data_IF_288302657959
#
_entry.id   IF_288302657959
#
_cell.length_a   1.000
_cell.length_b   1.000
_cell.length_c   1.000
_cell.angle_alpha   90.00
_cell.angle_beta   90.00
_cell.angle_gamma   90.00
#
_symmetry.space_group_name_H-M   'P 1'
#
loop_
_entity.id
_entity.type
_entity.pdbx_description
1 polymer ?
#
# COMPACT_ATOMS: atom_id res chain seq x y z
N UNK A 1 -3.59 3.64 -0.22
CA UNK A 1 -2.84 4.88 -0.07
C UNK A 1 -1.76 4.59 1.03
N UNK A 2 -0.44 5.07 1.57
CA UNK A 2 0.57 4.52 2.24
C UNK A 2 1.03 6.22 2.66
N UNK A 3 2.01 5.75 3.54
CA UNK A 3 2.07 7.18 4.32
C UNK A 3 1.17 8.09 4.86
N UNK A 4 0.13 7.30 5.24
CA UNK A 4 -1.34 8.15 5.87
C UNK A 4 -0.63 8.16 7.62
N UNK A 5 -1.07 9.25 8.28
CA UNK A 5 -0.76 9.66 9.71
C UNK A 5 -1.50 10.48 10.10
N UNK A 6 -2.55 11.25 9.44
CA UNK A 6 -3.44 12.25 10.22
C UNK A 6 -4.65 11.60 9.37
N UNK A 7 -5.81 12.09 10.20
CA UNK A 7 -7.35 11.91 10.07
C UNK A 7 -8.07 13.01 8.57
N UNK A 8 -7.24 13.87 8.36
CA UNK A 8 -7.67 14.53 6.88
C UNK A 8 -7.29 13.96 5.60
N UNK A 9 -6.08 13.15 5.89
CA UNK A 9 -5.51 12.23 4.69
C UNK A 9 -6.93 11.00 4.55
N UNK A 10 -7.25 10.57 5.45
CA UNK A 10 -8.19 9.76 5.56
C UNK A 10 -9.30 10.00 5.39
N UNK A 11 -10.09 11.11 5.68
CA UNK A 11 -11.36 11.20 4.74
C UNK A 11 -10.61 11.91 2.76
N UNK A 12 -10.16 12.47 2.62
CA UNK A 12 -9.62 12.97 1.49
C UNK A 12 -9.87 11.40 0.60
N UNK A 13 -8.82 10.35 0.97
CA UNK A 13 -8.84 9.48 0.50
C UNK A 13 -9.96 8.57 0.63
N UNK A 14 -11.50 8.63 1.39
CA UNK A 14 -12.38 7.76 1.10
C UNK A 14 -13.52 8.44 0.50
N UNK A 15 -13.20 9.62 0.39
CA UNK A 15 -13.53 10.83 -0.44
C UNK A 15 -13.48 10.58 -2.17
N UNK A 16 -12.37 10.39 -2.52
CA UNK A 16 -11.16 9.69 -3.70
C UNK A 16 -11.92 8.09 -3.83
N UNK A 17 -12.44 7.62 -3.25
CA UNK A 17 -12.93 6.24 -3.09
C UNK A 17 -12.13 4.97 -3.68
N UNK A 18 -10.72 5.44 -3.03
CA UNK A 18 -9.62 4.44 -3.05
C UNK A 18 -9.99 2.98 -2.46
N UNK A 19 -9.40 1.90 -3.23
CA UNK A 19 -9.69 0.73 -2.23
C UNK A 19 -9.36 0.59 -0.86
N UNK A 20 -7.89 0.82 -0.33
CA UNK A 20 -7.34 0.38 0.36
C UNK A 20 -6.24 1.72 1.18
N UNK A 21 -6.54 2.20 2.55
CA UNK A 21 -5.58 2.63 2.74
C UNK A 21 -4.47 2.50 3.94
N UNK A 22 -3.11 2.57 4.28
CA UNK A 22 -2.31 1.91 5.02
C UNK A 22 -1.73 2.82 6.22
N UNK A 23 -2.22 3.56 7.26
CA UNK A 23 -2.05 4.21 8.28
C UNK A 23 -0.96 3.29 9.59
N UNK A 24 -0.13 4.50 9.13
CA UNK A 24 1.06 3.57 9.85
C UNK A 24 1.14 4.10 11.60
N UNK A 25 1.02 3.11 12.06
CA UNK A 25 1.15 3.06 14.02
C UNK A 25 1.81 3.58 14.60
N UNK A 26 3.33 2.43 14.06
CA UNK A 26 4.30 2.66 15.51
C UNK A 26 5.41 3.68 14.94
N UNK A 27 5.26 4.59 13.63
CA UNK A 27 5.63 5.73 13.20
C UNK A 27 4.87 7.14 13.80
N UNK A 28 3.78 6.80 14.16
CA UNK A 28 2.96 8.17 15.15
C UNK A 28 3.61 7.93 16.48
N UNK A 29 3.42 6.55 16.85
CA UNK A 29 4.35 6.61 18.24
C UNK A 29 5.91 7.08 18.28
N UNK A 30 6.55 6.63 17.25
CA UNK A 30 7.99 7.05 17.09
C UNK A 30 8.12 8.50 17.46
N UNK A 31 7.71 9.42 16.63
CA UNK A 31 7.12 10.79 16.66
C UNK A 31 6.75 11.20 18.18
N UNK A 32 6.00 10.60 18.70
CA UNK A 32 5.06 11.15 20.44
C UNK A 32 6.44 11.01 21.12
N UNK A 33 7.15 10.00 21.43
CA UNK A 33 8.16 9.46 22.11
C UNK A 33 9.15 10.31 21.96
N UNK A 34 9.63 10.72 20.60
CA UNK A 34 10.76 11.45 19.90
C UNK A 34 10.62 12.83 20.75
N UNK A 35 9.34 13.66 20.67
CA UNK A 35 8.96 15.02 20.88
C UNK A 35 8.26 15.43 22.27
N UNK A 36 7.57 14.46 22.72
CA UNK A 36 6.99 14.73 24.16
C UNK A 36 7.31 14.13 25.40
N UNK A 37 7.22 14.21 26.57
CA UNK A 37 7.72 13.79 27.76
C UNK A 37 7.65 12.51 27.77
N UNK A 38 6.21 11.91 27.72
CA UNK A 38 6.11 10.80 27.31
C UNK A 38 6.21 9.61 26.71
N UNK A 39 6.99 8.56 27.33
CA UNK A 39 8.19 7.69 26.62
C UNK A 39 7.75 6.44 26.25
N UNK A 40 6.33 6.03 26.89
CA UNK A 40 5.70 4.76 27.16
C UNK A 40 4.35 4.93 27.21
N UNK A 41 3.80 3.97 25.93
CA UNK A 41 2.22 3.64 25.50
C UNK A 41 1.92 2.17 25.86
N UNK A 42 0.72 1.90 26.45
CA UNK A 42 0.21 1.05 26.29
C UNK A 42 -0.83 1.23 24.95
N UNK A 43 -1.59 -0.27 24.70
CA UNK A 43 -2.79 -0.23 23.72
C UNK A 43 -4.06 0.77 23.61
N UNK A 44 -4.22 1.22 24.63
CA UNK A 44 -5.83 2.20 24.89
C UNK A 44 -4.87 3.46 24.90
N UNK A 45 -3.37 3.86 24.74
CA UNK A 45 -3.28 5.18 25.13
C UNK A 45 -1.98 5.74 23.67
N UNK A 46 -1.69 4.75 23.17
CA UNK A 46 -0.73 4.72 21.48
C UNK A 46 -1.40 6.15 20.77
N UNK A 47 -0.99 6.59 20.42
CA UNK A 47 -1.45 7.84 19.54
C UNK A 47 -1.59 6.91 18.09
N UNK A 48 -0.89 6.52 17.47
CA UNK A 48 -0.84 5.36 16.41
C UNK A 48 -2.77 4.57 16.15
N UNK A 49 -2.55 4.08 17.95
CA UNK A 49 -3.43 2.96 17.67
C UNK A 49 -4.74 4.20 18.00
N UNK A 50 -4.72 4.88 18.67
CA UNK A 50 -6.20 5.97 18.70
C UNK A 50 -6.59 6.53 17.32
N UNK A 51 -5.14 7.33 16.37
CA UNK A 51 -5.50 7.69 14.91
C UNK A 51 -5.92 6.71 14.48
N UNK A 52 -5.60 4.98 14.27
CA UNK A 52 -6.37 4.61 13.36
C UNK A 52 -7.60 3.75 13.67
N UNK A 53 -8.02 4.00 14.95
CA UNK A 53 -9.38 3.72 15.37
C UNK A 53 -10.57 4.66 15.21
N UNK A 54 -9.99 6.20 15.45
CA UNK A 54 -10.87 7.20 14.75
C UNK A 54 -11.04 6.88 13.11
N UNK A 55 -9.99 6.85 12.57
CA UNK A 55 -10.06 6.67 10.84
C UNK A 55 -11.40 5.13 10.97
N UNK A 56 -10.83 4.38 10.92
CA UNK A 56 -11.92 2.97 11.24
C UNK A 56 -13.45 3.21 11.67
N UNK A 57 -13.79 3.92 12.42
CA UNK A 57 -15.08 4.15 13.24
C UNK A 57 -15.57 5.26 12.44
N UNK A 58 -14.75 5.69 11.41
CA UNK A 58 -15.23 7.50 10.98
C UNK A 58 -15.73 6.58 9.22
N UNK A 59 -15.31 5.43 9.12
CA UNK A 59 -15.08 4.85 7.86
C UNK A 59 -16.32 4.30 8.20
N UNK A 60 -16.55 3.58 8.98
CA UNK A 60 -17.39 2.46 8.83
C UNK A 60 -18.74 3.06 9.77
N UNK A 61 -19.09 4.20 10.45
CA UNK A 61 -20.41 5.02 10.38
C UNK A 61 -20.82 5.67 8.99
N UNK A 62 -19.83 5.92 8.59
CA UNK A 62 -20.33 6.41 7.09
C UNK A 62 -20.25 5.91 6.01
N UNK A 63 -19.77 4.47 6.33
CA UNK A 63 -20.29 3.29 5.33
C UNK A 63 -19.37 3.17 3.91
N UNK A 64 -17.90 4.27 4.01
CA UNK A 64 -16.61 4.06 3.30
C UNK A 64 -16.49 2.28 2.77
N UNK A 65 -16.45 2.27 0.97
CA UNK A 65 -16.11 1.41 1.54
C UNK A 65 -14.27 0.40 1.00
N UNK A 66 -13.49 1.84 1.02
CA UNK A 66 -12.11 2.16 1.64
C UNK A 66 -11.60 1.21 2.53
N UNK A 67 -11.13 0.03 2.66
CA UNK A 67 -10.65 -0.49 3.64
C UNK A 67 -9.29 0.02 4.53
N UNK A 68 -9.44 -0.27 5.90
CA UNK A 68 -8.48 -0.36 7.08
C UNK A 68 -7.39 -0.76 7.00
N UNK A 69 -6.11 -0.32 6.84
CA UNK A 69 -4.77 -1.70 6.76
C UNK A 69 -3.92 -1.00 7.48
N UNK A 70 -4.16 -1.14 9.04
CA UNK A 70 -3.31 -1.03 10.07
C UNK A 70 -1.85 -1.68 9.33
N UNK A 71 -0.86 -0.28 9.72
CA UNK A 71 0.61 -0.71 9.28
C UNK A 71 1.49 -0.26 10.06
N UNK A 72 2.89 -0.67 10.20
CA UNK A 72 4.24 0.12 10.72
C UNK A 72 4.28 0.17 11.87
N UNK A 73 3.49 -1.47 12.35
CA UNK A 73 3.74 -1.63 13.91
C UNK A 73 5.21 -1.50 14.93
N UNK A 74 5.26 -1.28 15.90
CA UNK A 74 6.57 -1.28 17.04
C UNK A 74 6.17 -2.70 18.02
N UNK A 75 5.03 -3.21 18.28
CA UNK A 75 5.05 -4.13 19.23
C UNK A 75 3.57 -4.46 19.17
N UNK A 76 3.88 -5.41 19.54
CA UNK A 76 2.50 -6.27 20.01
C UNK A 76 1.09 -5.38 20.48
N UNK A 77 1.58 -4.79 21.38
CA UNK A 77 0.24 -4.02 21.86
C UNK A 77 -0.30 -3.23 20.84
N UNK A 78 0.13 -2.53 20.22
CA UNK A 78 -0.45 -1.71 19.03
C UNK A 78 -1.51 -2.96 18.21
N UNK A 79 -0.65 -3.53 17.94
CA UNK A 79 -1.69 -4.80 16.75
C UNK A 79 -2.66 -5.32 17.75
N UNK A 80 -2.73 -5.89 19.36
CA UNK A 80 -3.94 -6.37 19.82
C UNK A 80 -5.02 -4.97 20.36
N UNK A 81 -4.53 -3.72 20.31
CA UNK A 81 -5.21 -2.39 20.51
C UNK A 81 -5.88 -2.29 18.89
N UNK A 82 -5.66 -2.92 18.03
CA UNK A 82 -6.55 -2.71 16.69
C UNK A 82 -7.43 -3.81 16.36
N UNK A 83 -7.30 -5.05 17.27
CA UNK A 83 -7.91 -6.28 16.64
C UNK A 83 -9.54 -6.30 16.15
N UNK A 84 -9.64 -6.58 15.13
CA UNK A 84 -10.95 -6.07 14.60
C UNK A 84 -10.88 -5.09 13.48
N UNK A 85 -9.47 -4.24 12.97
CA UNK A 85 -9.70 -3.44 11.94
C UNK A 85 -9.79 -4.56 10.56
N UNK A 86 -10.06 -3.81 9.38
CA UNK A 86 -10.14 -4.96 8.23
C UNK A 86 -8.88 -5.38 7.93
N UNK A 87 -7.76 -4.66 8.29
CA UNK A 87 -6.48 -6.02 7.40
C UNK A 87 -5.41 -5.32 8.69
N UNK A 88 -3.97 -5.74 9.35
CA UNK A 88 -3.21 -5.79 9.32
C UNK A 88 -2.15 -6.42 8.82
N UNK A 89 -1.45 -5.33 8.82
CA UNK A 89 0.19 -5.64 7.45
C UNK A 89 1.13 -5.75 8.83
N UNK A 90 1.63 -6.88 9.19
CA UNK A 90 2.43 -7.58 10.22
C UNK A 90 3.73 -8.01 10.50
N UNK A 91 4.94 -7.00 10.42
CA UNK A 91 6.26 -7.76 10.30
C UNK A 91 6.52 -9.12 10.85
N UNK A 92 7.40 -9.90 10.13
CA UNK A 92 7.28 -11.35 10.68
C UNK A 92 7.87 -11.65 11.81
N UNK A 93 8.88 -10.76 12.65
CA UNK A 93 9.38 -10.76 13.93
C UNK A 93 8.25 -10.36 14.99
N UNK A 94 7.47 -9.86 14.80
CA UNK A 94 6.12 -9.20 15.31
C UNK A 94 5.11 -10.52 15.27
N UNK A 95 4.68 -11.06 14.04
CA UNK A 95 4.35 -12.40 14.22
C UNK A 95 4.88 -13.72 15.02
N UNK A 96 5.86 -13.77 14.97
CA UNK A 96 6.23 -14.18 15.63
C UNK A 96 5.96 -14.43 17.14
N UNK A 97 6.37 -12.86 17.88
CA UNK A 97 5.98 -12.54 19.29
C UNK A 97 4.57 -13.10 19.28
N UNK A 98 3.44 -12.62 18.69
CA UNK A 98 2.39 -12.79 18.53
C UNK A 98 2.07 -14.26 18.57
N UNK A 99 2.54 -15.50 18.03
CA UNK A 99 2.29 -16.66 18.00
C UNK A 99 2.81 -17.72 19.27
N UNK A 100 3.77 -16.89 20.51
CA UNK A 100 4.13 -16.98 21.39
C UNK A 100 3.43 -16.61 22.82
N UNK A 101 2.20 -15.84 21.97
CA UNK A 101 1.65 -15.07 22.91
C UNK A 101 0.06 -15.78 23.28
N UNK A 102 0.00 -15.97 24.53
CA UNK A 102 -1.11 -16.77 25.08
C UNK A 102 -2.61 -16.02 25.40
N UNK A 103 -2.31 -14.63 25.15
CA UNK A 103 -3.25 -13.51 25.45
C UNK A 103 -4.77 -13.67 25.52
N UNK A 104 -5.31 -13.89 25.94
CA UNK A 104 -6.48 -13.37 25.60
C UNK A 104 -7.23 -12.29 24.93
N UNK A 105 -7.00 -11.83 23.83
CA UNK A 105 -7.25 -10.43 23.60
C UNK A 105 -9.09 -10.09 23.24
N UNK A 106 -9.37 -9.21 23.67
CA UNK A 106 -10.89 -9.01 23.07
C UNK A 106 -10.77 -7.86 21.63
N UNK A 107 -11.47 -8.31 20.83
CA UNK A 107 -11.71 -7.94 19.42
C UNK A 107 -12.44 -6.12 19.94
N UNK A 108 -11.60 -5.20 19.26
CA UNK A 108 -11.14 -3.78 19.49
C UNK A 108 -12.14 -3.15 18.79
N UNK A 109 -12.02 -3.22 17.86
CA UNK A 109 -13.06 -2.55 16.52
C UNK A 109 -13.91 -3.44 15.98
N UNK A 110 -15.23 -3.16 16.23
CA UNK A 110 -16.18 -3.61 15.18
C UNK A 110 -17.42 -2.56 14.50
N UNK A 111 -17.58 -3.34 13.37
CA UNK A 111 -18.04 -2.36 12.46
C UNK A 111 -19.91 -1.28 12.89
N UNK A 112 -20.44 -2.74 13.56
CA UNK A 112 -21.75 -2.99 14.58
C UNK A 112 -21.52 -1.57 15.29
N UNK A 113 -20.35 -1.44 16.34
CA UNK A 113 -20.55 -0.34 17.60
C UNK A 113 -19.96 0.99 16.56
N UNK A 114 -19.29 1.27 15.79
CA UNK A 114 -19.25 2.40 14.40
C UNK A 114 -20.66 2.90 13.71
N UNK A 115 -21.65 2.35 13.83
CA UNK A 115 -23.24 2.93 13.16
C UNK A 115 -23.87 3.93 14.35
N UNK A 116 -23.66 3.33 15.76
CA UNK A 116 -24.24 4.11 16.89
C UNK A 116 -23.37 5.41 17.23
N UNK A 117 -22.35 5.45 16.82
CA UNK A 117 -21.39 6.73 17.02
C UNK A 117 -21.89 8.05 16.60
N UNK A 118 -21.99 9.02 17.69
CA UNK A 118 -22.02 10.35 17.00
C UNK A 118 -20.71 11.01 16.43
N UNK A 119 -19.97 10.80 15.12
CA UNK A 119 -19.13 11.27 14.65
C UNK A 119 -19.92 12.06 13.53
N UNK A 120 -19.37 13.21 13.50
CA UNK A 120 -20.33 14.02 12.21
C UNK A 120 -19.43 13.79 11.07
N UNK A 121 -20.24 13.93 9.63
CA UNK A 121 -19.26 14.15 8.50
C UNK A 121 -18.97 14.97 8.53
N UNK A 122 -17.31 14.63 7.46
CA UNK A 122 -16.40 16.22 7.27
C UNK A 122 -15.89 15.71 5.71
N UNK A 123 -15.77 17.40 4.98
CA UNK A 123 -15.74 17.06 3.71
C UNK A 123 -14.09 17.58 3.78
N UNK A 124 -13.22 17.17 2.99
CA UNK A 124 -11.83 17.64 3.28
C UNK A 124 -11.64 17.97 1.80
N UNK A 125 -11.48 19.51 1.17
CA UNK A 125 -11.20 20.36 -0.02
C UNK A 125 -10.08 20.62 0.23
N UNK A 126 -8.87 20.83 -1.07
CA UNK A 126 -7.91 21.32 -1.01
C UNK A 126 -6.92 22.06 -0.14
N UNK A 127 -7.83 23.10 0.47
CA UNK A 127 -7.43 23.98 1.21
C UNK A 127 -7.24 23.96 2.67
N UNK A 128 -8.51 23.26 2.86
CA UNK A 128 -8.53 22.46 4.46
C UNK A 128 -7.94 21.31 4.39
N UNK A 129 -7.27 20.33 3.26
CA UNK A 129 -6.10 19.62 3.39
C UNK A 129 -5.01 19.95 3.87
N UNK A 130 -4.04 21.44 2.69
CA UNK A 130 -3.20 21.28 3.19
C UNK A 130 -3.08 22.22 4.74
N UNK A 131 -3.98 23.09 4.79
CA UNK A 131 -4.21 23.43 6.27
C UNK A 131 -3.77 22.53 7.51
N UNK A 132 -4.61 21.56 7.74
CA UNK A 132 -5.14 20.47 8.79
C UNK A 132 -3.56 20.04 8.56
N UNK A 133 -3.03 19.59 7.60
CA UNK A 133 -1.95 18.70 7.55
C UNK A 133 -0.57 19.62 8.13
N UNK A 134 -0.88 20.98 7.71
CA UNK A 134 -0.01 22.12 8.11
C UNK A 134 0.09 21.83 10.22
N UNK A 135 -1.01 22.64 10.42
CA UNK A 135 -1.19 22.29 11.66
C UNK A 135 -0.54 20.88 12.80
N UNK A 136 -1.23 19.56 11.60
CA UNK A 136 -0.57 18.71 12.15
C UNK A 136 1.13 18.30 11.47
N UNK A 137 1.68 18.73 12.80
CA UNK A 137 3.54 18.65 13.35
C UNK A 137 3.57 17.13 12.79
N UNK A 138 3.43 16.30 13.52
CA UNK A 138 3.24 15.09 13.23
C UNK A 138 3.21 14.23 12.04
N UNK A 139 2.46 14.41 11.25
CA UNK A 139 1.66 14.06 10.28
C UNK A 139 2.73 14.61 8.84
N UNK A 140 2.77 15.92 9.50
CA UNK A 140 3.66 16.80 8.43
C UNK A 140 5.07 16.11 8.56
N UNK A 141 5.63 15.58 9.65
CA UNK A 141 7.25 15.23 9.62
C UNK A 141 7.08 14.03 9.56
N UNK A 142 6.10 12.87 9.37
CA UNK A 142 6.47 11.48 9.29
C UNK A 142 6.20 11.62 7.92
N UNK A 143 5.21 12.18 7.08
CA UNK A 143 4.57 12.63 5.60
C UNK A 143 6.53 12.48 4.62
N UNK A 144 6.73 13.74 5.23
CA UNK A 144 8.47 14.14 4.71
C UNK A 144 9.14 13.40 4.88
N UNK A 145 9.21 12.76 6.16
CA UNK A 145 10.25 11.93 6.52
C UNK A 145 10.25 10.32 5.55
N UNK A 146 9.31 9.91 5.97
CA UNK A 146 9.17 8.75 4.39
C UNK A 146 9.16 8.74 3.22
N UNK A 147 8.94 9.98 2.68
CA UNK A 147 9.15 9.63 1.39
C UNK A 147 10.65 10.30 0.73
N UNK A 148 11.18 10.94 1.65
CA UNK A 148 12.77 10.73 1.25
C UNK A 148 13.16 9.68 2.05
N UNK A 149 12.64 8.86 2.69
CA UNK A 149 13.66 7.68 3.34
C UNK A 149 13.22 6.41 1.69
N UNK A 150 11.85 6.42 1.30
CA UNK A 150 11.73 5.54 0.35
C UNK A 150 12.22 5.87 -1.08
N UNK A 151 12.52 7.37 -1.45
CA UNK A 151 13.57 7.84 -2.08
C UNK A 151 14.89 7.38 -2.00
N UNK A 152 15.12 7.27 -0.90
CA UNK A 152 16.77 7.05 -0.70
C UNK A 152 16.76 5.21 -1.23
N UNK A 153 15.80 4.93 -0.55
CA UNK A 153 16.14 3.20 -0.46
C UNK A 153 15.49 3.07 -1.96
N UNK A 154 14.61 3.72 -3.21
CA UNK A 154 14.63 3.60 -4.29
C UNK A 154 16.47 3.90 -5.41
N UNK A 155 16.98 5.04 -5.17
CA UNK A 155 18.26 5.09 -5.49
C UNK A 155 19.16 4.02 -4.74
N UNK A 156 19.24 3.68 -3.81
CA UNK A 156 19.74 2.06 -3.41
C UNK A 156 19.70 0.96 -4.35
N UNK A 157 18.66 0.78 -4.36
CA UNK A 157 18.20 -0.28 -5.51
C UNK A 157 18.67 0.17 -6.97
N UNK A 158 18.19 1.32 -7.50
CA UNK A 158 18.67 1.53 -8.65
C UNK A 158 20.71 1.17 -8.80
N UNK A 159 20.87 1.51 -8.09
CA UNK A 159 22.88 1.50 -8.12
C UNK A 159 23.11 -0.30 -8.05
N UNK A 160 22.30 -1.06 -7.16
CA UNK A 160 22.30 -2.28 -7.28
C UNK A 160 22.19 -2.89 -8.54
N UNK A 161 21.43 -1.88 -9.13
CA UNK A 161 20.34 -3.18 -10.77
C UNK A 161 21.81 -2.66 -11.71
N UNK A 162 21.66 -1.65 -11.73
CA UNK A 162 23.42 -0.97 -12.33
C UNK A 162 24.04 -1.90 -12.09
N UNK A 163 24.33 -2.63 -11.45
CA UNK A 163 25.89 -2.81 -11.46
C UNK A 163 25.73 -4.35 -11.48
N UNK A 164 24.59 -5.28 -10.84
CA UNK A 164 24.66 -6.51 -11.61
C UNK A 164 23.90 -6.71 -12.99
N UNK A 165 23.16 -5.51 -13.28
CA UNK A 165 23.32 -5.47 -14.90
C UNK A 165 24.73 -5.78 -15.77
N UNK A 166 25.79 -4.65 -15.15
CA UNK A 166 26.84 -4.37 -15.78
C UNK A 166 27.78 -5.89 -15.36
N UNK A 167 27.60 -6.33 -14.47
CA UNK A 167 28.11 -7.79 -14.19
C UNK A 167 27.48 -8.97 -14.88
N UNK A 168 25.91 -8.86 -15.28
CA UNK A 168 25.88 -9.55 -16.57
C UNK A 168 25.87 -10.01 -17.74
N UNK A 169 26.33 -8.43 -18.06
CA UNK A 169 26.81 -8.11 -19.26
C UNK A 169 28.11 -7.33 -19.63
N UNK A 170 28.74 -8.19 -19.04
CA UNK A 170 30.96 -8.41 -18.83
C UNK A 170 31.35 -8.10 -20.72
N UNK A 171 30.49 -8.57 -21.83
CA UNK A 171 31.53 -8.68 -22.62
C UNK A 171 30.39 -7.69 -23.90
N UNK A 172 29.38 -6.87 -23.51
CA UNK A 172 28.46 -6.30 -24.29
C UNK A 172 29.28 -4.62 -24.75
N UNK A 173 30.09 -4.94 -26.09
CA UNK A 173 30.91 -4.30 -26.75
C UNK A 173 29.98 -3.34 -27.14
N UNK A 174 29.14 -2.83 -26.44
CA UNK A 174 28.32 -1.36 -27.16
C UNK A 174 29.38 -0.40 -26.18
N UNK A 175 30.51 0.29 -26.98
CA UNK A 175 31.60 0.91 -26.41
C UNK A 175 31.18 1.96 -25.20
N UNK A 176 31.56 1.89 -24.02
CA UNK A 176 32.08 2.74 -23.02
C UNK A 176 33.46 2.19 -22.58
N UNK A 177 34.45 3.00 -23.27
CA UNK A 177 35.83 2.75 -23.10
C UNK A 177 35.83 3.50 -21.68
N UNK A 178 36.10 2.97 -20.32
CA UNK A 178 36.20 3.50 -19.31
C UNK A 178 37.92 4.31 -19.10
N UNK A 179 38.32 4.08 -19.86
CA UNK A 179 39.86 4.89 -19.49
C UNK A 179 39.88 6.67 -20.43
N UNK A 180 38.71 7.02 -20.93
CA UNK A 180 38.32 8.54 -21.35
C UNK A 180 37.33 9.02 -20.99
N UNK A 181 37.25 9.89 -19.90
CA UNK A 181 36.78 10.69 -18.59
C UNK A 181 35.85 11.62 -19.92
N UNK A 182 35.10 11.18 -21.25
CA UNK A 182 34.24 12.22 -21.79
C UNK A 182 33.32 11.19 -21.95
N UNK A 183 31.85 11.52 -21.79
CA UNK A 183 30.72 10.73 -22.42
C UNK A 183 30.62 11.17 -23.49
N UNK A 184 30.91 10.12 -24.65
CA UNK A 184 30.45 10.65 -25.93
C UNK A 184 29.33 10.16 -26.45
N UNK A 185 28.05 10.82 -26.63
CA UNK A 185 26.69 10.37 -27.25
C UNK A 185 26.92 10.22 -28.07
N UNK A 186 27.13 8.88 -28.90
CA UNK A 186 26.97 8.34 -30.80
C UNK A 186 25.50 7.77 -30.29
N UNK A 187 24.91 8.70 -31.60
CA UNK A 187 23.39 8.12 -31.56
C UNK A 187 23.24 6.38 -31.97
N UNK A 188 22.06 6.19 -31.92
CA UNK A 188 22.12 4.77 -32.12
C UNK A 188 22.06 4.62 -34.14
N UNK A 189 22.91 3.83 -34.85
CA UNK A 189 22.38 3.60 -36.02
C UNK A 189 21.33 2.76 -36.25
N UNK A 190 20.49 3.00 -37.27
CA UNK A 190 19.01 2.74 -37.68
C UNK A 190 19.15 1.31 -37.54
N UNK A 191 19.80 0.35 -37.86
CA UNK A 191 19.90 -0.92 -37.91
C UNK A 191 19.83 -1.93 -37.06
N UNK A 192 19.80 -1.20 -35.95
CA UNK A 192 19.30 -1.84 -34.21
C UNK A 192 18.02 -2.06 -34.02
N UNK A 193 16.97 -1.21 -34.78
CA UNK A 193 15.59 -1.23 -34.78
C UNK A 193 14.72 -2.42 -35.38
N UNK A 194 15.57 -3.20 -35.83
CA UNK A 194 15.19 -4.49 -36.66
C UNK A 194 14.25 -5.25 -35.89
N UNK A 195 14.64 -5.92 -35.10
CA UNK A 195 14.29 -6.72 -34.57
C UNK A 195 12.77 -6.81 -33.96
N UNK A 196 12.62 -5.60 -33.03
CA UNK A 196 11.64 -5.11 -32.40
C UNK A 196 10.52 -4.48 -33.39
N UNK A 197 10.77 -3.69 -34.27
CA UNK A 197 9.70 -3.54 -35.16
C UNK A 197 9.06 -4.66 -36.01
N UNK A 198 10.07 -5.92 -36.21
CA UNK A 198 9.75 -6.61 -36.67
C UNK A 198 8.71 -7.58 -36.05
N UNK A 199 8.46 -7.39 -34.59
CA UNK A 199 7.61 -8.49 -33.54
C UNK A 199 6.40 -7.26 -33.49
N UNK A 200 6.42 -6.32 -33.08
CA UNK A 200 5.29 -5.32 -33.44
C UNK A 200 4.60 -5.41 -34.32
N UNK A 201 5.38 -5.49 -35.97
CA UNK A 201 4.41 -5.66 -37.14
C UNK A 201 3.53 -7.04 -37.14
N UNK A 202 4.31 -8.23 -36.36
CA UNK A 202 3.60 -9.39 -36.17
C UNK A 202 2.81 -9.64 -35.56
N UNK A 203 2.58 -8.49 -34.38
CA UNK A 203 1.22 -8.59 -33.32
C UNK A 203 0.40 -7.71 -34.24
N UNK A 204 0.61 -6.77 -35.00
CA UNK A 204 -0.22 -5.80 -35.74
C UNK A 204 -1.18 -6.49 -36.99
N UNK A 205 -0.35 -7.43 -37.53
CA UNK A 205 -1.15 -8.36 -38.70
C UNK A 205 -1.70 -9.43 -38.22
N UNK A 206 -1.64 -9.66 -36.62
CA UNK A 206 -2.19 -10.84 -35.77
C UNK A 206 -3.78 -10.52 -35.54
N UNK A 207 -3.75 -8.83 -35.53
CA UNK A 207 -5.23 -8.39 -35.14
C UNK A 207 -5.64 -7.49 -36.05
N UNK A 208 -4.82 -7.50 -37.19
CA UNK A 208 -5.93 -7.16 -38.53
C UNK A 208 -6.42 -8.24 -39.52
N UNK A 209 -6.04 -9.22 -39.52
CA UNK A 209 -6.40 -10.45 -39.75
C UNK A 209 -7.44 -11.50 -39.65
N UNK A 210 -8.12 -10.64 -38.83
CA UNK A 210 -9.51 -11.50 -37.89
C UNK A 210 -10.70 -10.60 -38.53
N UNK A 211 -11.68 -11.64 -39.09
CA UNK A 211 -12.88 -11.18 -39.95
C UNK A 211 -14.05 -10.96 -38.42
N UNK A 212 -14.70 -10.10 -39.03
CA UNK A 212 -15.50 -9.38 -38.02
C UNK A 212 -16.66 -10.61 -37.22
N UNK A 213 -16.85 -12.29 -38.04
CA UNK A 213 -17.22 -13.35 -37.40
C UNK A 213 -16.90 -13.68 -35.97
N UNK A 214 -15.46 -13.61 -36.14
CA UNK A 214 -14.70 -14.01 -34.95
C UNK A 214 -14.92 -13.35 -33.58
N UNK A 215 -14.89 -12.24 -33.81
CA UNK A 215 -15.22 -10.74 -32.64
C UNK A 215 -16.80 -10.87 -32.08
N UNK A 216 -17.48 -11.41 -32.68
CA UNK A 216 -19.13 -11.74 -31.53
C UNK A 216 -19.10 -12.99 -30.94
N UNK A 217 -18.43 -13.78 -30.96
CA UNK A 217 -19.07 -15.19 -30.34
C UNK A 217 -18.16 -15.36 -29.01
N UNK A 218 -17.55 -13.92 -27.86
CA UNK A 218 -17.17 -14.50 -26.50
C UNK A 218 -17.94 -14.09 -26.02
N UNK A 219 -18.88 -14.67 -25.12
CA UNK A 219 -19.76 -14.56 -24.40
C UNK A 219 -19.31 -13.60 -22.99
N UNK A 220 -20.56 -12.44 -22.94
CA UNK A 220 -20.27 -11.44 -21.59
C UNK A 220 -20.74 -12.22 -20.65
N UNK A 221 -20.27 -12.25 -19.76
CA UNK A 221 -20.49 -12.51 -18.35
C UNK A 221 -19.76 -12.42 -17.29
N UNK A 222 -20.38 -11.35 -16.11
CA UNK A 222 -21.24 -11.42 -15.15
C UNK A 222 -21.96 -12.12 -14.24
N UNK A 223 -21.36 -11.73 -13.41
CA UNK A 223 -22.13 -12.50 -11.93
C UNK A 223 -21.36 -13.35 -11.20
N UNK A 224 -20.47 -12.80 -10.18
CA UNK A 224 -20.27 -13.46 -8.81
C UNK A 224 -21.78 -14.13 -8.08
N UNK A 225 -22.20 -14.87 -8.00
CA UNK A 225 -23.44 -15.25 -7.09
C UNK A 225 -22.68 -16.10 -5.60
N UNK A 226 -23.07 -15.99 -4.66
CA UNK A 226 -22.86 -17.32 -3.52
C UNK A 226 -22.37 -18.36 -3.88
N UNK A 227 -21.09 -18.89 -2.77
CA UNK A 227 -20.71 -20.25 -2.25
C UNK A 227 -21.86 -20.08 -1.14
N UNK A 228 -22.37 -21.70 -1.13
CA UNK A 228 -22.80 -22.86 -0.20
C UNK A 228 -23.03 -24.00 -0.61
N UNK A 229 -23.27 -25.28 -0.25
CA UNK A 229 -22.09 -25.80 0.48
C UNK A 229 -22.52 -27.07 -0.06
N UNK A 230 -20.67 -27.62 0.35
CA UNK A 230 -20.46 -29.19 -0.29
C UNK A 230 -21.39 -30.45 0.77
N UNK A 231 -22.39 -31.12 -0.32
CA UNK A 231 -22.57 -32.44 0.05
C UNK A 231 -21.82 -33.30 -0.02
N UNK A 232 -21.57 -34.34 1.54
CA UNK A 232 -20.93 -35.25 1.54
C UNK A 232 -22.10 -36.46 1.13
N UNK A 233 -22.06 -37.11 0.29
CA UNK A 233 -22.65 -38.46 0.03
C UNK A 233 -21.89 -39.84 1.29
N UNK A 234 -22.68 -40.16 1.68
CA UNK A 234 -22.48 -41.54 2.21
C UNK A 234 -22.72 -42.41 1.29
N UNK A 235 -21.40 -43.47 1.16
CA UNK A 235 -22.51 -44.73 1.19
C UNK A 235 -20.76 -46.01 1.55
N UNK A 236 -21.42 -46.14 2.59
CA UNK A 236 -20.67 -48.32 2.94
C UNK A 236 -19.66 -48.01 3.75
N UNK A 237 -19.56 -48.89 4.80
CA UNK A 237 -18.76 -49.68 5.51
C UNK A 237 -17.74 -48.91 6.53
#
# INVERSE_FOLDING_TARGET
MTLLFNFEQAVACAEANVTLISPFVGRIMDWYVKNTDKKKYDRRDDPGVKSVTRIYNYYKKHGYKTQVMAASFRNTEEIKGLMGCDLLTISPGLLQQLSQDDEAVPVALKSSDAAGMDIPRVTVDEKTFRWAMNEDAMATDKLAEGIRNFNKDARALESIAVERSRRLTPNNRYGVDARKGQMEMREPSESRYTGTKRWIARIEQRVEGRTKSEREQEPRSGNIVDMAPIEVSEQEY
#
